data_IF_124494148485
#
_entry.id   IF_124494148485
#
_cell.length_a   1.000
_cell.length_b   1.000
_cell.length_c   1.000
_cell.angle_alpha   90.00
_cell.angle_beta   90.00
_cell.angle_gamma   90.00
#
_symmetry.space_group_name_H-M   'P 1'
#
loop_
_entity.id
_entity.type
_entity.pdbx_description
1 polymer ?
#
# COMPACT_ATOMS: atom_id res chain seq x y z
N UNK A 1 -4.15 -3.27 6.21
CA UNK A 1 -4.85 -2.58 5.54
C UNK A 1 -5.26 -1.03 5.57
N UNK A 2 -5.41 -1.41 7.28
CA UNK A 2 -5.52 0.27 7.70
C UNK A 2 -4.73 1.15 7.88
N UNK A 3 -3.38 0.56 7.66
CA UNK A 3 -1.81 1.81 7.43
C UNK A 3 -2.25 2.16 6.09
N UNK A 4 -2.81 1.52 5.06
CA UNK A 4 -2.49 1.96 3.62
C UNK A 4 -3.10 3.53 3.43
N UNK A 5 -2.39 4.23 2.81
CA UNK A 5 -2.76 5.65 2.72
C UNK A 5 -3.82 5.63 1.53
N UNK A 6 -4.94 5.50 1.51
CA UNK A 6 -6.32 5.76 0.60
C UNK A 6 -6.82 6.96 1.00
N UNK A 7 -7.23 7.73 -0.24
CA UNK A 7 -7.62 9.07 0.02
C UNK A 7 -9.25 8.61 0.02
N UNK A 8 -9.90 9.16 1.03
CA UNK A 8 -11.36 9.38 0.72
C UNK A 8 -11.89 9.24 -0.64
N UNK A 9 -11.74 9.65 -1.27
CA UNK A 9 -12.29 10.20 -2.85
C UNK A 9 -12.02 8.93 -3.75
N UNK A 10 -10.43 8.31 -3.23
CA UNK A 10 -10.29 7.18 -4.80
C UNK A 10 -11.18 5.91 -3.76
N UNK A 11 -11.10 5.67 -2.09
CA UNK A 11 -12.06 4.87 -1.43
C UNK A 11 -13.83 4.96 -1.85
N UNK A 12 -14.15 6.20 -2.30
CA UNK A 12 -15.54 6.17 -2.27
C UNK A 12 -15.77 5.60 -3.84
N UNK A 13 -14.76 6.13 -4.85
CA UNK A 13 -14.91 5.93 -6.44
C UNK A 13 -14.46 4.61 -6.28
N UNK A 14 -13.85 3.85 -5.92
CA UNK A 14 -13.79 2.27 -5.70
C UNK A 14 -14.76 1.36 -5.33
N UNK A 15 -15.78 2.00 -4.50
CA UNK A 15 -16.84 1.21 -4.11
C UNK A 15 -17.50 0.83 -5.12
N UNK A 16 -17.85 2.52 -5.46
CA UNK A 16 -18.92 2.57 -6.46
C UNK A 16 -18.84 1.81 -7.44
N UNK A 17 -17.72 2.12 -8.31
CA UNK A 17 -16.89 1.02 -8.95
C UNK A 17 -16.89 -0.72 -9.11
N UNK A 18 -16.86 -1.30 -7.68
CA UNK A 18 -16.42 -2.21 -7.68
C UNK A 18 -14.96 -2.67 -7.45
N UNK A 19 -13.82 -1.85 -7.70
CA UNK A 19 -12.56 -2.02 -7.65
C UNK A 19 -12.11 -2.09 -6.37
N UNK A 20 -10.99 -2.46 -5.90
CA UNK A 20 -10.40 -2.81 -4.94
C UNK A 20 -8.64 -1.78 -5.19
N UNK A 21 -8.71 -1.02 -4.32
CA UNK A 21 -7.52 0.10 -4.44
C UNK A 21 -6.38 -0.38 -4.80
N UNK A 22 -5.78 -1.51 -4.09
CA UNK A 22 -4.71 -2.16 -3.95
C UNK A 22 -4.57 -2.65 -5.28
N UNK A 23 -5.30 -3.08 -6.69
CA UNK A 23 -5.29 -3.65 -7.81
C UNK A 23 -5.47 -2.38 -9.09
N UNK A 24 -5.95 -1.24 -8.86
CA UNK A 24 -5.93 -0.14 -9.42
C UNK A 24 -4.41 0.36 -9.56
N UNK A 25 -4.01 0.65 -11.01
CA UNK A 25 -2.87 0.92 -11.93
C UNK A 25 -2.51 2.54 -11.27
N UNK A 26 -1.72 2.55 -10.31
CA UNK A 26 -0.91 3.97 -9.77
C UNK A 26 0.31 4.47 -10.09
N UNK A 27 0.77 5.82 -10.43
CA UNK A 27 2.30 5.97 -10.37
C UNK A 27 2.33 6.89 -9.62
N UNK A 28 3.62 7.59 -9.08
CA UNK A 28 3.91 8.49 -8.68
C UNK A 28 4.02 8.54 -7.24
N UNK A 29 4.23 6.49 -6.98
CA UNK A 29 4.04 6.61 -5.78
C UNK A 29 5.60 5.87 -5.38
N UNK A 30 6.11 5.99 -4.15
CA UNK A 30 7.22 5.17 -4.14
C UNK A 30 7.15 3.96 -3.04
N UNK A 31 7.56 2.36 -3.31
CA UNK A 31 7.89 2.02 -1.62
C UNK A 31 9.19 1.60 -1.16
N UNK A 32 9.34 1.63 -0.29
CA UNK A 32 11.03 1.47 0.49
C UNK A 32 11.10 0.19 1.32
N UNK A 33 11.94 -0.54 1.66
CA UNK A 33 12.47 -1.15 2.23
C UNK A 33 13.61 -0.88 2.96
N UNK A 34 13.08 -0.66 4.87
CA UNK A 34 14.33 -0.24 4.95
C UNK A 34 14.47 -1.07 6.53
N UNK A 35 15.69 -1.13 7.06
CA UNK A 35 15.55 -1.63 8.51
C UNK A 35 14.67 -1.24 9.18
N UNK A 36 14.74 -2.15 10.44
CA UNK A 36 13.43 -2.13 11.19
C UNK A 36 14.01 -0.79 12.18
N UNK A 37 15.03 -0.43 12.41
CA UNK A 37 15.71 0.03 13.44
C UNK A 37 15.82 1.16 12.66
N UNK A 38 15.65 1.62 11.54
CA UNK A 38 15.98 2.90 10.75
C UNK A 38 14.56 3.43 10.27
N UNK A 39 13.21 2.64 10.50
CA UNK A 39 11.89 2.82 9.82
C UNK A 39 11.41 4.17 10.40
N UNK A 40 11.34 4.44 12.25
CA UNK A 40 11.18 5.22 12.21
C UNK A 40 11.53 6.80 11.75
N UNK A 41 12.84 6.78 11.67
CA UNK A 41 13.63 7.93 11.37
C UNK A 41 13.58 8.49 9.96
N UNK A 42 13.66 7.13 9.05
CA UNK A 42 13.38 7.32 7.82
C UNK A 42 11.96 8.11 7.32
N UNK A 43 10.93 7.68 8.43
CA UNK A 43 9.52 7.95 7.68
C UNK A 43 9.38 9.55 8.22
N UNK A 44 9.68 9.77 9.56
CA UNK A 44 9.70 11.18 9.84
C UNK A 44 10.38 12.14 8.62
N UNK A 45 11.82 12.10 8.42
CA UNK A 45 12.43 12.55 7.48
C UNK A 45 11.23 12.68 6.36
N UNK A 46 11.12 11.61 5.35
CA UNK A 46 9.82 11.80 4.80
C UNK A 46 8.59 12.90 4.84
N UNK A 47 8.36 12.47 6.07
CA UNK A 47 7.12 12.88 6.37
C UNK A 47 7.48 14.62 6.30
N UNK A 48 8.55 15.23 6.48
CA UNK A 48 8.95 16.34 6.84
C UNK A 48 9.01 17.00 4.81
N UNK A 49 8.86 15.98 3.84
CA UNK A 49 8.78 16.68 2.88
C UNK A 49 7.17 17.26 2.17
N UNK A 50 6.96 18.16 1.58
CA UNK A 50 5.87 18.27 1.27
C UNK A 50 5.26 16.93 0.31
N UNK A 51 5.65 16.41 -0.25
CA UNK A 51 5.22 15.07 -0.96
C UNK A 51 5.40 13.89 -0.15
N UNK A 52 6.03 13.86 0.88
CA UNK A 52 5.61 13.00 1.76
C UNK A 52 4.74 12.90 3.17
N UNK A 53 4.08 14.16 2.75
CA UNK A 53 3.27 14.04 3.91
C UNK A 53 2.28 12.69 4.63
N UNK A 54 2.17 11.83 3.26
CA UNK A 54 0.76 11.13 3.71
C UNK A 54 1.67 9.64 3.91
N UNK A 55 3.57 9.35 4.22
CA UNK A 55 4.14 8.37 3.94
C UNK A 55 3.29 7.78 5.23
N UNK A 56 3.41 6.06 5.16
CA UNK A 56 2.99 5.58 6.59
C UNK A 56 3.77 3.83 6.37
N UNK A 57 4.50 3.41 7.63
CA UNK A 57 4.79 2.00 7.77
C UNK A 57 3.45 1.09 7.26
N UNK A 58 3.56 0.56 6.18
CA UNK A 58 2.52 -0.09 5.53
C UNK A 58 2.69 -1.42 5.86
N UNK A 59 3.44 -2.32 6.40
CA UNK A 59 4.04 -3.68 6.99
C UNK A 59 5.60 -3.97 6.86
N UNK A 60 5.66 -5.35 7.19
CA UNK A 60 6.72 -5.37 7.81
C UNK A 60 7.35 -7.01 6.76
N UNK A 61 8.40 -7.07 6.87
CA UNK A 61 9.11 -8.15 5.77
C UNK A 61 9.53 -9.45 6.90
N UNK A 62 8.80 -10.20 6.60
CA UNK A 62 9.37 -11.99 7.55
C UNK A 62 9.76 -12.80 6.84
N UNK A 63 10.49 -13.50 7.23
CA UNK A 63 10.47 -14.47 6.71
C UNK A 63 10.10 -15.98 6.36
N UNK A 64 9.08 -15.82 7.10
CA UNK A 64 7.66 -16.41 6.70
C UNK A 64 6.34 -16.23 7.28
N UNK A 65 5.25 -16.31 6.50
CA UNK A 65 4.99 -17.03 5.56
C UNK A 65 5.20 -16.34 4.20
N UNK A 66 5.99 -17.25 3.34
CA UNK A 66 6.71 -16.33 1.83
C UNK A 66 5.30 -15.91 1.11
N UNK A 67 5.78 -14.97 0.14
CA UNK A 67 4.61 -14.37 -0.30
C UNK A 67 4.42 -13.11 0.17
N UNK A 68 3.23 -12.55 -0.06
CA UNK A 68 2.76 -11.10 0.53
C UNK A 68 1.80 -11.60 0.64
N UNK A 69 1.87 -10.75 2.21
CA UNK A 69 -0.16 -10.61 2.90
C UNK A 69 -0.75 -9.70 3.04
N UNK A 70 -1.60 -9.74 3.44
CA UNK A 70 -2.75 -8.54 3.44
C UNK A 70 -3.49 -8.73 4.65
N UNK A 71 -3.24 -8.10 6.10
CA UNK A 71 -4.16 -7.77 7.11
C UNK A 71 -4.96 -7.57 6.97
N UNK A 72 -6.09 -7.69 6.90
CA UNK A 72 -7.43 -7.22 6.87
C UNK A 72 -8.16 -6.37 8.38
N UNK A 73 -8.70 -5.55 8.03
CA UNK A 73 -9.10 -4.80 9.32
C UNK A 73 -10.08 -5.37 9.84
N UNK A 74 -10.75 -6.35 10.29
CA UNK A 74 -11.21 -7.45 11.24
C UNK A 74 -10.23 -8.50 11.98
N UNK A 75 -8.97 -8.28 11.45
CA UNK A 75 -7.70 -9.20 12.32
C UNK A 75 -7.17 -10.16 11.59
N UNK A 76 -8.12 -10.76 9.97
CA UNK A 76 -7.61 -11.85 9.11
C UNK A 76 -6.39 -11.61 8.28
N UNK A 77 -6.33 -12.31 7.48
CA UNK A 77 -4.89 -12.55 6.95
C UNK A 77 -5.37 -13.39 5.61
N UNK A 78 -4.76 -12.71 4.37
CA UNK A 78 -5.19 -13.88 3.06
C UNK A 78 -4.24 -13.25 2.17
N UNK A 79 -3.49 -13.99 1.12
CA UNK A 79 -2.54 -13.85 0.23
C UNK A 79 -2.58 -12.83 -0.85
N UNK A 80 -2.22 -11.59 -1.21
CA UNK A 80 -1.93 -11.04 -2.11
C UNK A 80 -1.71 -11.34 -3.52
N UNK A 81 -2.49 -11.63 -4.64
CA UNK A 81 -2.30 -12.11 -5.92
C UNK A 81 -2.16 -11.58 -6.97
N UNK A 82 -0.79 -11.66 -7.67
CA UNK A 82 -0.92 -10.53 -8.83
C UNK A 82 -1.89 -10.98 -10.20
N UNK A 83 -2.34 -10.19 -10.15
CA UNK A 83 -2.83 -9.36 -11.23
C UNK A 83 -2.50 -10.33 -12.73
N UNK A 84 -2.97 -11.65 -13.22
CA UNK A 84 -3.03 -11.86 -14.72
C UNK A 84 -3.54 -10.74 -15.89
N UNK A 85 -4.18 -10.41 -15.10
CA UNK A 85 -5.00 -9.53 -16.18
C UNK A 85 -5.31 -8.02 -15.59
N UNK A 86 -4.87 -6.77 -16.54
CA UNK A 86 -4.71 -5.51 -15.89
C UNK A 86 -6.12 -5.14 -15.90
N UNK A 87 -7.17 -4.60 -14.68
CA UNK A 87 -8.36 -3.68 -14.40
C UNK A 87 -8.49 -2.94 -15.40
N UNK A 88 -7.44 -2.08 -15.56
CA UNK A 88 -7.02 -0.40 -15.80
C UNK A 88 -5.97 -0.60 -16.74
N UNK A 89 -5.84 0.61 -17.43
CA UNK A 89 -4.67 0.53 -18.94
C UNK A 89 -3.54 1.37 -17.83
N UNK A 90 -2.05 0.64 -17.99
CA UNK A 90 -0.99 1.69 -17.08
C UNK A 90 -0.85 2.91 -18.26
N UNK A 91 -0.10 3.22 -17.77
CA UNK A 91 0.29 4.98 -18.60
C UNK A 91 2.07 4.15 -18.63
N UNK A 92 2.66 3.14 -18.58
CA UNK A 92 4.04 3.21 -18.29
C UNK A 92 4.66 2.75 -19.74
#
# INVERSE_FOLDING_TARGET
ECALPIKKQVRGASEILGLDPLYIANEGKLIAIVDRKDATSILKKTKSHPFGRNAAIIGEVFREPKGVWLRTKIGGTHPLLQLEAEGLPRIC
#
